data_IF_194331417815
#
_entry.id   IF_194331417815
#
_cell.length_a   1.000
_cell.length_b   1.000
_cell.length_c   1.000
_cell.angle_alpha   90.00
_cell.angle_beta   90.00
_cell.angle_gamma   90.00
#
_symmetry.space_group_name_H-M   'P 1'
#
loop_
_entity.id
_entity.type
_entity.pdbx_description
1 polymer ?
#
# COMPACT_ATOMS: atom_id res chain seq x y z
N UNK A 1 35.61 -12.50 6.10
CA UNK A 1 34.40 -12.01 6.13
C UNK A 1 34.21 -12.79 4.45
N UNK A 2 33.65 -13.32 4.36
CA UNK A 2 32.77 -13.39 2.86
C UNK A 2 32.04 -12.41 2.65
N UNK A 3 32.28 -11.71 1.51
CA UNK A 3 31.74 -10.34 1.56
C UNK A 3 30.39 -11.47 0.20
N UNK A 4 28.88 -11.26 0.90
CA UNK A 4 28.15 -11.91 -0.07
C UNK A 4 27.54 -10.90 -0.71
N UNK A 5 27.75 -10.99 -2.05
CA UNK A 5 27.19 -10.11 -2.63
C UNK A 5 26.18 -10.24 -3.17
N UNK A 6 24.88 -9.42 -2.69
CA UNK A 6 23.17 -9.68 -2.71
C UNK A 6 22.86 -9.27 -4.11
N UNK A 7 21.71 -9.31 -5.01
CA UNK A 7 21.28 -8.68 -6.29
C UNK A 7 21.14 -7.47 -5.74
N UNK A 8 20.74 -6.76 -4.79
CA UNK A 8 20.80 -4.94 -4.80
C UNK A 8 22.08 -4.67 -5.05
N UNK A 9 22.91 -5.10 -4.31
CA UNK A 9 24.92 -4.81 -4.64
C UNK A 9 24.90 -5.33 -6.34
N UNK A 10 24.63 -6.12 -6.99
CA UNK A 10 24.95 -6.25 -8.42
C UNK A 10 24.16 -5.39 -8.84
N UNK A 11 23.04 -5.12 -9.09
CA UNK A 11 21.75 -4.00 -9.80
C UNK A 11 22.67 -2.66 -9.35
N UNK A 12 22.46 -2.59 -8.11
CA UNK A 12 23.27 -1.03 -7.86
C UNK A 12 24.32 -0.48 -8.45
N UNK A 13 25.65 -2.14 -8.40
CA UNK A 13 26.70 -2.01 -9.52
C UNK A 13 26.14 -1.23 -11.01
N UNK A 14 25.28 -1.89 -11.86
CA UNK A 14 25.16 -1.94 -12.96
C UNK A 14 24.37 -0.84 -13.56
N UNK A 15 23.51 -0.33 -12.17
CA UNK A 15 22.69 1.11 -12.70
C UNK A 15 23.89 2.08 -12.59
N UNK A 16 24.27 1.97 -11.23
CA UNK A 16 25.36 2.80 -11.33
C UNK A 16 26.37 3.74 -12.11
N UNK A 17 27.11 2.23 -12.86
CA UNK A 17 27.89 2.37 -14.14
C UNK A 17 27.29 3.00 -15.03
N UNK A 18 25.87 2.57 -15.11
CA UNK A 18 25.18 3.55 -16.18
C UNK A 18 24.63 4.60 -16.36
N UNK A 19 24.34 5.20 -14.87
CA UNK A 19 24.48 6.45 -14.45
C UNK A 19 25.86 7.21 -14.94
N UNK A 20 26.93 6.71 -14.67
CA UNK A 20 27.90 7.49 -15.05
C UNK A 20 28.34 7.93 -15.98
N UNK A 21 27.68 6.95 -17.03
CA UNK A 21 28.39 6.67 -17.97
C UNK A 21 27.84 7.35 -18.66
N UNK A 22 26.05 7.68 -18.74
CA UNK A 22 25.42 8.58 -18.97
C UNK A 22 25.79 10.67 -18.64
N UNK A 23 26.28 10.00 -17.83
CA UNK A 23 26.47 11.46 -17.19
C UNK A 23 27.49 12.34 -17.63
N UNK A 24 29.10 11.17 -17.75
CA UNK A 24 29.90 11.75 -18.71
C UNK A 24 29.68 11.96 -20.05
N UNK A 25 28.47 11.51 -20.98
CA UNK A 25 28.31 11.73 -21.79
C UNK A 25 27.92 13.09 -22.41
N UNK A 26 26.96 13.35 -21.37
CA UNK A 26 26.54 14.70 -21.10
C UNK A 26 27.24 15.97 -21.53
N UNK A 27 28.89 15.70 -20.93
CA UNK A 27 30.05 16.77 -21.38
C UNK A 27 30.82 16.41 -22.50
N UNK A 28 30.17 15.40 -23.31
CA UNK A 28 31.40 14.71 -24.43
C UNK A 28 30.06 15.29 -25.57
N UNK A 29 29.02 14.88 -25.67
CA UNK A 29 28.07 15.67 -26.59
C UNK A 29 26.50 16.03 -26.37
N UNK A 30 26.84 17.16 -25.27
CA UNK A 30 25.89 17.92 -24.83
C UNK A 30 24.91 18.12 -25.65
N UNK A 31 25.16 18.30 -27.22
CA UNK A 31 24.32 18.77 -28.16
C UNK A 31 23.00 17.83 -28.75
N UNK A 32 22.95 16.64 -28.20
CA UNK A 32 22.43 15.45 -28.39
C UNK A 32 20.88 15.92 -27.45
N UNK A 33 21.22 16.08 -26.18
CA UNK A 33 20.89 16.81 -25.17
C UNK A 33 19.68 17.71 -25.04
N UNK A 34 20.98 18.73 -25.37
CA UNK A 34 19.84 20.58 -25.57
C UNK A 34 18.66 20.56 -26.24
N UNK A 35 18.37 19.87 -27.14
CA UNK A 35 17.14 20.19 -28.15
C UNK A 35 15.68 19.72 -27.14
N UNK A 36 16.32 18.61 -26.02
CA UNK A 36 14.94 18.55 -25.09
C UNK A 36 14.67 19.84 -23.93
N UNK A 37 15.74 20.14 -23.43
CA UNK A 37 15.98 20.87 -22.90
C UNK A 37 14.25 22.11 -22.76
N UNK A 38 13.17 22.13 -22.04
CA UNK A 38 12.25 22.80 -22.22
C UNK A 38 12.89 24.85 -22.08
N UNK A 39 12.57 25.21 -23.06
CA UNK A 39 12.79 26.73 -23.55
C UNK A 39 12.74 27.59 -22.40
N UNK A 40 11.86 26.98 -21.33
CA UNK A 40 11.37 28.33 -19.90
C UNK A 40 13.24 28.15 -19.30
N UNK A 41 13.85 27.17 -19.79
CA UNK A 41 15.34 27.13 -18.78
C UNK A 41 16.43 27.96 -19.85
N UNK A 42 16.99 28.58 -19.19
CA UNK A 42 18.16 29.38 -19.53
C UNK A 42 19.44 28.90 -20.05
N UNK A 43 20.06 28.81 -20.85
CA UNK A 43 21.20 28.28 -21.05
C UNK A 43 21.39 26.41 -21.24
N UNK A 44 20.50 25.67 -22.40
CA UNK A 44 20.43 24.38 -22.33
C UNK A 44 21.85 23.48 -21.81
N UNK A 45 22.87 24.20 -22.47
CA UNK A 45 24.22 23.72 -21.91
C UNK A 45 24.46 23.48 -20.73
N UNK A 46 24.01 24.36 -19.87
CA UNK A 46 24.36 24.29 -18.11
C UNK A 46 23.65 23.32 -17.73
N UNK A 47 22.37 23.49 -17.97
CA UNK A 47 21.08 22.40 -17.52
C UNK A 47 21.39 20.58 -17.82
N UNK A 48 22.35 20.85 -19.31
CA UNK A 48 23.03 19.27 -19.55
C UNK A 48 24.12 18.88 -18.59
N UNK A 49 24.91 20.16 -18.26
CA UNK A 49 26.18 19.55 -17.85
C UNK A 49 25.99 19.59 -16.38
N UNK A 50 24.45 20.02 -15.70
CA UNK A 50 24.62 19.65 -13.95
C UNK A 50 24.19 18.68 -13.77
N UNK A 51 22.85 18.43 -14.68
CA UNK A 51 22.40 16.71 -14.57
C UNK A 51 23.11 15.48 -14.73
N UNK A 52 24.33 15.96 -15.77
CA UNK A 52 25.30 14.80 -16.08
C UNK A 52 26.42 15.02 -14.37
N UNK A 53 26.58 15.85 -13.95
CA UNK A 53 27.25 16.46 -12.74
C UNK A 53 26.38 15.09 -11.96
N UNK A 54 25.20 15.14 -11.58
CA UNK A 54 24.34 14.54 -10.57
C UNK A 54 24.31 12.83 -11.28
N UNK A 55 24.14 13.09 -12.27
CA UNK A 55 24.34 11.14 -12.94
C UNK A 55 25.50 10.83 -12.27
N UNK A 56 26.54 11.29 -12.55
CA UNK A 56 27.81 10.64 -12.03
C UNK A 56 28.30 11.03 -10.77
N UNK A 57 27.64 11.61 -9.50
CA UNK A 57 27.48 11.57 -8.68
C UNK A 57 26.63 10.36 -7.76
N UNK A 58 25.65 10.70 -8.13
CA UNK A 58 23.98 9.53 -8.05
C UNK A 58 25.01 7.80 -8.26
N UNK A 59 25.39 7.63 -9.85
CA UNK A 59 25.58 6.20 -9.84
C UNK A 59 26.84 5.99 -9.22
N UNK A 60 28.10 6.91 -8.58
CA UNK A 60 28.89 6.86 -7.52
C UNK A 60 28.49 6.22 -6.46
N UNK A 61 27.72 7.22 -5.78
CA UNK A 61 27.16 7.03 -4.52
C UNK A 61 25.91 5.76 -4.27
N UNK A 62 25.41 5.07 -5.53
CA UNK A 62 24.59 3.93 -5.58
C UNK A 62 25.24 3.04 -5.45
N UNK A 63 26.68 3.04 -5.74
CA UNK A 63 27.45 2.00 -5.93
C UNK A 63 27.89 1.56 -4.32
N UNK A 64 28.21 2.45 -3.59
CA UNK A 64 28.20 2.34 -2.23
C UNK A 64 27.36 2.12 -1.48
N UNK A 65 27.61 0.75 -0.56
CA UNK A 65 26.30 0.30 0.34
C UNK A 65 26.01 1.56 1.25
N UNK A 66 26.71 2.35 2.12
CA UNK A 66 27.10 2.93 3.13
C UNK A 66 25.95 4.18 2.63
N UNK A 67 25.99 4.70 1.30
CA UNK A 67 25.52 5.47 0.91
C UNK A 67 24.26 5.66 -0.18
N UNK A 68 23.61 4.45 -0.47
CA UNK A 68 22.74 4.24 -0.95
C UNK A 68 21.57 4.34 -1.15
N UNK A 69 21.04 4.65 0.03
CA UNK A 69 19.78 5.34 0.86
C UNK A 69 19.76 6.66 0.05
N UNK A 70 20.62 7.28 0.40
CA UNK A 70 20.79 8.71 0.26
C UNK A 70 20.64 9.20 -0.97
N UNK A 71 21.73 8.40 -2.02
CA UNK A 71 21.27 8.40 -3.64
C UNK A 71 20.31 7.85 -3.86
N UNK A 72 19.34 6.95 -3.78
CA UNK A 72 18.50 6.45 -4.19
C UNK A 72 17.14 7.59 -3.86
N UNK A 73 17.33 8.35 -3.58
CA UNK A 73 16.06 9.45 -2.77
C UNK A 73 17.09 10.67 -4.07
N UNK A 74 17.85 11.09 -3.94
CA UNK A 74 18.33 11.59 -4.75
C UNK A 74 18.16 11.90 -6.50
N UNK A 75 18.68 10.25 -6.66
CA UNK A 75 18.62 9.49 -8.03
C UNK A 75 16.76 9.78 -8.21
N UNK A 76 16.09 9.53 -7.33
CA UNK A 76 14.47 9.36 -7.89
C UNK A 76 14.30 10.43 -8.16
N UNK A 77 14.58 11.95 -7.31
CA UNK A 77 14.23 13.10 -7.67
C UNK A 77 14.36 13.22 -8.76
N UNK A 78 15.70 13.31 -8.74
CA UNK A 78 16.47 13.59 -10.40
C UNK A 78 15.89 12.90 -11.21
N UNK A 79 15.17 11.90 -11.44
CA UNK A 79 14.38 11.03 -12.52
C UNK A 79 13.42 11.48 -13.44
N UNK A 80 12.66 12.59 -11.40
CA UNK A 80 11.50 12.82 -11.98
C UNK A 80 11.72 13.80 -12.57
N UNK A 81 12.75 14.67 -12.41
CA UNK A 81 12.92 15.95 -12.84
C UNK A 81 13.31 16.08 -14.08
N UNK A 82 14.74 15.44 -14.35
CA UNK A 82 14.70 14.35 -16.05
C UNK A 82 13.84 14.23 -16.86
N UNK A 83 12.66 14.10 -16.07
CA UNK A 83 11.31 13.45 -17.08
C UNK A 83 10.73 14.00 -17.43
N UNK A 84 10.73 15.77 -17.21
CA UNK A 84 10.14 16.61 -17.86
C UNK A 84 10.92 17.24 -18.84
N UNK A 85 12.16 17.15 -19.38
CA UNK A 85 13.07 16.84 -20.54
C UNK A 85 12.02 16.11 -21.54
N UNK A 86 12.10 14.66 -21.03
CA UNK A 86 12.10 13.96 -21.92
C UNK A 86 9.93 13.93 -21.86
N UNK A 87 9.40 14.56 -21.26
CA UNK A 87 7.82 14.94 -21.76
C UNK A 87 8.42 16.34 -22.34
N UNK A 88 8.88 17.27 -22.34
CA UNK A 88 8.94 18.64 -23.25
C UNK A 88 9.09 18.06 -24.79
N UNK A 89 10.23 16.58 -24.77
CA UNK A 89 10.61 16.10 -26.39
C UNK A 89 9.06 15.41 -26.95
N UNK A 90 8.27 14.99 -25.63
CA UNK A 90 6.71 14.61 -26.48
C UNK A 90 5.76 15.29 -26.47
N UNK A 91 5.91 16.54 -25.89
CA UNK A 91 4.66 17.01 -26.01
C UNK A 91 4.86 17.90 -27.33
N UNK A 92 5.98 18.42 -27.35
CA UNK A 92 6.80 19.32 -28.57
C UNK A 92 7.05 18.85 -29.94
N UNK A 93 6.83 17.09 -29.93
CA UNK A 93 7.32 16.62 -31.07
C UNK A 93 8.88 16.87 -31.60
N UNK A 94 9.79 17.01 -30.59
CA UNK A 94 11.27 17.54 -31.02
C UNK A 94 11.78 16.51 -31.33
N UNK A 95 12.33 16.67 -32.90
CA UNK A 95 12.89 15.48 -33.25
C UNK A 95 14.51 15.20 -32.53
N UNK A 96 15.03 14.31 -32.26
CA UNK A 96 16.47 14.19 -32.19
C UNK A 96 17.40 13.79 -33.14
N UNK A 97 18.01 13.93 -33.63
CA UNK A 97 19.30 14.04 -34.91
C UNK A 97 18.28 13.61 -36.02
N UNK A 98 17.60 14.41 -35.94
CA UNK A 98 16.31 14.51 -37.25
C UNK A 98 15.06 13.02 -37.28
N UNK A 99 15.37 12.55 -36.38
CA UNK A 99 14.09 11.81 -36.24
C UNK A 99 13.20 11.75 -35.15
N UNK A 100 11.99 12.06 -35.51
CA UNK A 100 10.66 11.98 -35.05
C UNK A 100 10.12 11.03 -34.15
N UNK A 101 9.91 10.53 -32.71
CA UNK A 101 9.33 9.68 -32.07
C UNK A 101 7.91 9.84 -31.97
N UNK A 102 7.07 8.45 -32.23
CA UNK A 102 5.55 8.29 -32.34
C UNK A 102 5.28 8.17 -30.57
N UNK A 103 4.29 8.37 -30.49
CA UNK A 103 3.50 8.66 -29.10
C UNK A 103 4.44 7.00 -28.41
N UNK A 104 3.64 5.62 -28.74
CA UNK A 104 4.39 4.64 -28.50
C UNK A 104 5.43 4.63 -27.45
N UNK A 105 6.81 5.33 -28.15
CA UNK A 105 8.18 5.33 -27.82
C UNK A 105 8.43 6.05 -26.42
N UNK A 106 7.12 7.36 -26.50
CA UNK A 106 7.23 8.39 -25.39
C UNK A 106 6.67 7.27 -23.97
N UNK A 107 5.59 6.74 -24.40
CA UNK A 107 4.76 6.10 -23.54
C UNK A 107 5.69 4.65 -22.69
N UNK A 108 6.69 3.70 -23.54
CA UNK A 108 7.64 3.46 -23.65
C UNK A 108 8.72 3.47 -22.66
N UNK A 109 9.42 5.05 -22.91
CA UNK A 109 10.47 5.54 -22.17
C UNK A 109 9.55 5.87 -20.51
N UNK A 110 8.34 6.49 -20.15
CA UNK A 110 7.74 6.95 -19.46
C UNK A 110 7.93 5.87 -18.80
N UNK A 111 7.15 4.44 -18.65
CA UNK A 111 7.58 3.25 -18.35
C UNK A 111 8.70 2.74 -17.93
N UNK A 112 9.80 2.76 -18.92
CA UNK A 112 10.81 2.16 -17.98
C UNK A 112 11.78 3.47 -16.82
N UNK A 113 11.25 4.70 -17.51
CA UNK A 113 11.64 5.45 -16.19
C UNK A 113 10.82 6.28 -14.77
N UNK A 114 9.68 4.89 -14.58
CA UNK A 114 8.63 4.60 -13.56
C UNK A 114 9.17 3.77 -12.66
N UNK A 115 9.74 2.23 -13.86
CA UNK A 115 10.56 1.05 -13.56
C UNK A 115 11.95 1.60 -12.76
N UNK A 116 12.51 2.28 -13.50
CA UNK A 116 13.91 2.85 -13.38
C UNK A 116 13.96 3.21 -11.36
N UNK A 117 13.12 4.18 -11.21
CA UNK A 117 13.02 4.57 -9.99
C UNK A 117 12.39 3.77 -8.84
N UNK A 118 11.45 2.75 -9.20
CA UNK A 118 10.89 1.69 -8.40
C UNK A 118 12.55 0.78 -8.07
N UNK A 119 12.82 0.95 -9.01
CA UNK A 119 13.96 -0.13 -8.64
C UNK A 119 15.20 0.75 -7.88
N UNK A 120 15.63 1.66 -8.25
CA UNK A 120 16.60 2.87 -6.94
C UNK A 120 15.86 2.28 -5.76
N UNK A 121 14.34 3.02 -5.81
CA UNK A 121 13.45 2.71 -4.62
C UNK A 121 13.95 1.26 -3.49
N UNK A 122 14.22 0.29 -4.39
CA UNK A 122 14.07 -0.79 -3.70
C UNK A 122 15.67 -1.30 -3.29
N UNK A 123 16.55 -0.76 -4.41
CA UNK A 123 18.10 -1.09 -3.92
C UNK A 123 18.08 0.10 -2.58
N UNK A 124 17.81 1.27 -2.50
CA UNK A 124 18.14 2.72 -1.31
C UNK A 124 17.03 2.27 -0.24
N UNK A 125 16.18 0.82 -0.08
CA UNK A 125 15.40 0.54 1.09
C UNK A 125 14.25 1.85 1.17
N UNK A 126 14.14 3.02 0.52
CA UNK A 126 13.48 4.05 0.36
C UNK A 126 11.92 3.31 0.08
N UNK A 127 11.04 4.13 0.58
CA UNK A 127 9.39 4.19 0.24
C UNK A 127 9.68 3.86 -1.20
N UNK A 128 8.48 2.53 -1.67
CA UNK A 128 7.42 1.97 -0.81
C UNK A 128 8.57 0.78 -0.45
N UNK A 129 9.46 0.57 -0.56
CA UNK A 129 10.52 -0.78 -0.27
C UNK A 129 10.93 -0.74 1.17
N UNK A 130 10.60 -0.07 2.06
CA UNK A 130 11.30 -0.01 3.74
C UNK A 130 11.68 -1.50 3.81
N UNK A 131 12.67 -1.81 4.48
CA UNK A 131 13.31 -3.35 4.87
C UNK A 131 12.56 -3.68 6.85
N UNK A 132 12.32 -2.31 7.35
CA UNK A 132 11.82 -2.10 8.45
C UNK A 132 11.32 -1.07 9.07
N UNK A 133 10.18 -0.41 9.68
CA UNK A 133 9.55 0.67 9.60
C UNK A 133 10.58 1.35 11.22
N UNK A 134 10.76 2.36 11.16
CA UNK A 134 11.44 3.10 12.31
C UNK A 134 10.35 2.84 13.72
N UNK A 135 10.28 2.23 14.67
CA UNK A 135 10.17 2.22 15.98
C UNK A 135 8.63 1.47 15.93
N UNK A 136 9.22 0.24 14.83
CA UNK A 136 7.74 -0.43 14.90
C UNK A 136 8.05 -1.48 15.85
N UNK A 137 8.51 -1.50 17.08
CA UNK A 137 8.77 -2.36 17.97
C UNK A 137 8.45 -1.55 19.52
N UNK A 138 7.78 -0.62 18.84
CA UNK A 138 6.27 0.46 19.71
C UNK A 138 5.34 0.04 19.07
N UNK A 139 4.97 -0.48 18.59
CA UNK A 139 3.37 -0.59 17.40
C UNK A 139 3.32 -1.94 18.28
N UNK A 140 1.76 -1.88 18.28
CA UNK A 140 1.04 -2.95 18.32
C UNK A 140 0.92 -3.36 16.78
N UNK A 141 1.27 -4.71 16.85
CA UNK A 141 1.10 -4.83 15.38
C UNK A 141 -0.17 -6.41 15.32
N UNK A 142 -1.07 -5.93 15.03
CA UNK A 142 -1.76 -7.70 14.58
C UNK A 142 -1.95 -7.34 13.01
N UNK A 143 -1.59 -8.93 12.69
CA UNK A 143 -1.73 -9.60 11.64
C UNK A 143 -3.06 -10.91 11.14
N UNK A 144 -3.73 -10.98 10.41
CA UNK A 144 -4.98 -11.69 10.37
C UNK A 144 -5.75 -10.91 9.10
N UNK A 145 -7.22 -11.42 8.96
CA UNK A 145 -7.95 -11.20 7.92
C UNK A 145 -9.08 -10.35 8.42
N UNK A 146 -9.44 -9.32 7.61
CA UNK A 146 -10.95 -8.74 7.94
C UNK A 146 -12.14 -9.19 6.75
N UNK A 147 -12.80 -9.20 7.58
CA UNK A 147 -14.10 -10.02 6.39
C UNK A 147 -14.92 -9.26 6.82
N UNK A 148 -16.14 -8.80 5.72
CA UNK A 148 -16.96 -7.81 5.56
C UNK A 148 -17.95 -8.43 4.72
N UNK A 149 -19.26 -8.07 5.21
CA UNK A 149 -20.46 -8.67 4.27
C UNK A 149 -21.73 -7.17 4.55
N UNK A 150 -22.42 -6.92 3.76
CA UNK A 150 -24.17 -6.72 4.20
C UNK A 150 -24.88 -7.37 3.68
N UNK A 151 -25.98 -7.52 4.48
CA UNK A 151 -27.25 -8.54 4.20
C UNK A 151 -28.50 -7.82 3.89
N UNK A 152 -29.38 -8.40 3.46
CA UNK A 152 -30.87 -7.63 3.01
C UNK A 152 -31.52 -7.47 4.05
N UNK A 153 -31.55 -7.92 5.51
CA UNK A 153 -32.20 -7.32 6.45
C UNK A 153 -31.64 -5.97 6.69
N UNK A 154 -30.22 -5.64 6.15
CA UNK A 154 -30.22 -4.11 6.58
C UNK A 154 -28.56 -4.50 7.32
N UNK A 155 -28.34 -5.75 8.44
CA UNK A 155 -27.36 -6.22 9.02
C UNK A 155 -26.00 -5.84 8.36
N UNK A 156 -24.96 -5.22 9.00
CA UNK A 156 -23.30 -4.99 8.52
C UNK A 156 -22.74 -6.12 9.38
N UNK A 157 -21.63 -6.68 9.39
CA UNK A 157 -20.84 -7.65 10.19
C UNK A 157 -19.48 -7.48 9.11
N UNK A 158 -18.98 -7.09 10.24
CA UNK A 158 -17.25 -7.42 10.06
C UNK A 158 -16.94 -8.13 10.76
N UNK A 159 -15.51 -9.09 10.31
CA UNK A 159 -15.18 -10.10 11.42
C UNK A 159 -13.65 -9.87 10.94
N UNK A 160 -12.82 -9.49 12.54
CA UNK A 160 -11.59 -9.89 12.28
C UNK A 160 -11.00 -10.91 12.64
N UNK A 161 -10.06 -11.72 11.61
CA UNK A 161 -9.42 -13.21 12.34
C UNK A 161 -8.24 -12.92 12.53
N UNK A 162 -7.25 -13.07 13.75
CA UNK A 162 -6.50 -12.20 13.51
C UNK A 162 -5.38 -13.78 14.28
N UNK A 163 -4.77 -14.32 13.77
CA UNK A 163 -3.69 -15.01 13.44
C UNK A 163 -2.26 -14.58 14.66
N UNK A 164 -1.78 -13.40 14.65
CA UNK A 164 -0.79 -12.90 15.09
C UNK A 164 -1.03 -11.63 16.38
N UNK A 165 -1.04 -11.32 16.92
CA UNK A 165 -1.50 -10.31 17.79
C UNK A 165 -0.67 -9.70 19.33
N UNK A 166 -1.07 -8.95 19.98
CA UNK A 166 -0.24 -8.51 21.17
C UNK A 166 -1.39 -9.28 22.41
N UNK A 167 -2.40 -10.16 21.72
CA UNK A 167 -2.97 -10.94 22.84
C UNK A 167 -3.29 -12.03 22.65
N UNK A 168 -1.94 -12.65 20.79
CA UNK A 168 -2.46 -13.93 20.92
C UNK A 168 -3.16 -14.09 19.52
N UNK A 169 -4.06 -15.30 19.54
CA UNK A 169 -4.77 -15.20 18.47
C UNK A 169 -6.29 -15.11 18.68
N UNK A 170 -7.03 -14.13 18.41
CA UNK A 170 -8.34 -14.42 18.43
C UNK A 170 -9.24 -13.69 17.48
N UNK A 171 -10.51 -14.06 17.53
CA UNK A 171 -11.78 -13.41 16.53
C UNK A 171 -12.51 -12.16 17.23
N UNK A 172 -12.43 -11.08 16.94
CA UNK A 172 -13.89 -10.27 17.06
C UNK A 172 -14.89 -10.17 15.96
N UNK A 173 -15.96 -9.76 16.27
CA UNK A 173 -16.98 -9.22 15.02
C UNK A 173 -17.69 -7.79 15.39
N UNK A 174 -17.68 -6.72 14.72
CA UNK A 174 -18.14 -5.70 14.70
C UNK A 174 -19.27 -5.62 13.85
N UNK A 175 -20.83 -5.57 14.71
CA UNK A 175 -21.55 -5.50 14.06
C UNK A 175 -22.76 -4.01 14.00
N UNK A 176 -23.40 -4.00 12.75
CA UNK A 176 -23.42 -2.30 12.73
C UNK A 176 -25.40 -3.01 12.35
N UNK A 177 -25.90 -2.80 13.14
CA UNK A 177 -27.55 -3.27 13.01
C UNK A 177 -28.10 -2.39 12.44
N UNK A 178 -29.89 -2.69 11.33
CA UNK A 178 -30.24 -1.81 10.44
C UNK A 178 -30.40 -0.33 10.84
N UNK A 179 -31.22 -0.71 12.40
CA UNK A 179 -31.27 0.76 13.30
C UNK A 179 -30.22 2.12 13.34
N UNK A 180 -28.73 1.45 13.25
CA UNK A 180 -27.68 1.92 13.02
C UNK A 180 -26.70 1.67 14.43
N UNK A 181 -27.80 0.95 15.35
CA UNK A 181 -26.79 0.24 16.87
C UNK A 181 -25.75 -0.51 16.31
N UNK A 182 -24.07 -0.40 17.25
CA UNK A 182 -22.97 -0.98 16.92
C UNK A 182 -22.83 -1.96 17.99
N UNK A 183 -22.95 -3.31 17.83
CA UNK A 183 -22.35 -3.99 18.60
C UNK A 183 -21.42 -4.90 18.44
N UNK A 184 -20.33 -4.65 19.23
CA UNK A 184 -18.91 -5.35 19.85
C UNK A 184 -19.52 -6.51 19.98
N UNK A 185 -18.92 -7.94 19.40
CA UNK A 185 -18.96 -9.64 20.18
C UNK A 185 -17.37 -9.44 20.17
N UNK A 186 -16.64 -10.06 21.69
CA UNK A 186 -15.33 -10.12 21.92
C UNK A 186 -15.13 -11.37 22.38
N UNK A 187 -13.74 -12.12 22.56
CA UNK A 187 -13.71 -13.00 22.96
C UNK A 187 -13.28 -13.34 24.81
N UNK A 188 -13.02 -12.12 25.25
CA UNK A 188 -12.75 -11.63 26.52
C UNK A 188 -12.58 -10.15 27.20
N UNK A 189 -12.95 -9.62 28.35
CA UNK A 189 -12.62 -8.28 28.68
C UNK A 189 -11.50 -7.77 28.23
N UNK A 190 -10.51 -8.14 28.04
CA UNK A 190 -9.20 -7.58 27.43
C UNK A 190 -9.31 -7.34 26.58
N UNK A 191 -9.88 -7.85 25.34
CA UNK A 191 -10.14 -7.40 23.81
C UNK A 191 -10.93 -6.87 23.86
N UNK A 192 -12.41 -6.27 24.35
CA UNK A 192 -13.18 -5.83 24.35
C UNK A 192 -12.66 -4.38 25.00
N UNK A 193 -11.85 -4.02 25.93
CA UNK A 193 -12.04 -2.97 25.84
C UNK A 193 -10.81 -2.53 25.03
N UNK A 194 -9.35 -3.18 24.71
CA UNK A 194 -8.71 -2.41 23.35
C UNK A 194 -9.57 -2.00 22.42
N UNK A 195 -10.54 -2.76 21.80
CA UNK A 195 -11.05 -2.59 20.77
C UNK A 195 -11.94 -1.38 20.94
N UNK A 196 -12.71 -1.13 21.96
CA UNK A 196 -13.43 -0.34 22.76
C UNK A 196 -12.97 0.73 22.82
N UNK A 197 -11.72 1.21 23.00
CA UNK A 197 -10.52 1.92 23.29
C UNK A 197 -10.30 2.89 21.76
N UNK A 198 -10.25 1.89 20.90
CA UNK A 198 -10.31 2.26 19.65
C UNK A 198 -10.74 2.70 18.78
N UNK A 199 -12.04 1.98 18.62
CA UNK A 199 -13.51 2.14 18.01
C UNK A 199 -14.71 2.48 18.72
N UNK A 200 -15.92 3.27 18.18
CA UNK A 200 -17.02 2.98 18.68
C UNK A 200 -18.47 2.40 18.65
N UNK A 201 -18.42 1.99 19.85
CA UNK A 201 -20.06 1.15 20.14
C UNK A 201 -20.70 1.39 20.59
N UNK A 202 -21.88 0.80 20.81
CA UNK A 202 -23.14 1.09 21.57
C UNK A 202 -23.20 0.27 22.58
N UNK A 203 -22.88 -0.90 21.84
CA UNK A 203 -23.62 -2.61 23.13
C UNK A 203 -21.93 -3.18 22.96
N UNK A 204 -21.72 -3.74 23.75
CA UNK A 204 -20.39 -5.02 24.01
C UNK A 204 -21.08 -6.37 24.44
N UNK A 205 -20.28 -7.27 23.95
CA UNK A 205 -20.68 -8.38 24.29
C UNK A 205 -20.12 -9.37 24.13
N UNK A 206 -19.66 -10.05 25.56
CA UNK A 206 -18.21 -10.81 25.94
C UNK A 206 -18.72 -12.49 26.02
N UNK A 207 -18.42 -13.26 25.10
CA UNK A 207 -18.77 -14.57 24.49
C UNK A 207 -17.88 -15.14 23.84
N UNK A 208 -17.85 -16.74 24.13
CA UNK A 208 -16.69 -17.53 22.98
C UNK A 208 -16.92 -16.89 21.91
N UNK A 209 -15.81 -17.12 20.99
CA UNK A 209 -16.06 -17.03 19.40
C UNK A 209 -14.94 -18.55 19.09
N UNK A 210 -16.04 -19.07 18.02
CA UNK A 210 -15.37 -20.47 17.73
C UNK A 210 -15.22 -19.96 15.94
N UNK A 211 -13.77 -20.11 15.74
CA UNK A 211 -13.73 -19.77 14.20
C UNK A 211 -12.97 -20.96 13.53
N UNK A 212 -13.18 -21.28 12.25
CA UNK A 212 -13.17 -22.46 11.42
C UNK A 212 -12.48 -21.61 10.45
N UNK A 213 -11.33 -21.54 9.85
CA UNK A 213 -11.11 -20.99 8.12
C UNK A 213 -10.15 -21.82 7.82
N UNK A 214 -10.30 -22.13 6.37
CA UNK A 214 -9.60 -22.79 5.43
C UNK A 214 -8.79 -21.18 4.05
N UNK A 215 -8.54 -21.46 3.13
CA UNK A 215 -7.52 -21.10 2.25
C UNK A 215 -8.94 -19.67 1.74
N UNK A 216 -9.99 -20.14 1.38
CA UNK A 216 -11.04 -19.29 0.65
C UNK A 216 -12.34 -19.32 1.76
N UNK A 217 -12.81 -19.89 2.89
CA UNK A 217 -13.58 -19.95 3.24
C UNK A 217 -13.45 -19.68 4.98
N UNK A 218 -14.25 -18.99 5.43
CA UNK A 218 -14.66 -18.96 7.23
C UNK A 218 -15.97 -19.11 7.72
N UNK A 219 -15.75 -19.93 8.70
CA UNK A 219 -17.29 -19.78 9.17
C UNK A 219 -16.61 -19.84 10.86
N UNK A 220 -17.35 -18.93 11.63
CA UNK A 220 -17.81 -18.19 12.99
C UNK A 220 -18.85 -18.64 13.48
N UNK A 221 -18.60 -18.83 14.83
CA UNK A 221 -20.25 -19.42 15.49
C UNK A 221 -19.94 -18.88 16.74
N UNK A 222 -20.80 -18.15 17.46
CA UNK A 222 -20.83 -17.64 18.80
C UNK A 222 -22.67 -17.74 19.35
N UNK A 223 -22.70 -17.53 20.58
CA UNK A 223 -24.30 -17.84 21.21
C UNK A 223 -25.21 -16.67 20.41
N UNK A 224 -24.41 -15.75 19.72
CA UNK A 224 -25.63 -14.46 19.36
C UNK A 224 -25.84 -14.91 17.49
N UNK A 225 -24.86 -15.59 16.97
CA UNK A 225 -24.62 -15.84 15.46
C UNK A 225 -23.70 -16.23 14.86
N UNK A 226 -24.05 -17.65 13.67
CA UNK A 226 -23.24 -18.14 12.94
C UNK A 226 -23.19 -17.33 11.54
N UNK A 227 -22.03 -17.27 11.30
CA UNK A 227 -21.86 -16.80 9.87
C UNK A 227 -20.96 -18.08 8.90
N UNK A 228 -21.38 -17.48 7.74
CA UNK A 228 -20.56 -18.45 6.83
C UNK A 228 -19.60 -17.66 5.35
N UNK A 229 -18.60 -17.52 5.41
CA UNK A 229 -17.87 -16.82 4.49
C UNK A 229 -17.06 -17.35 3.35
N UNK A 230 -17.39 -17.05 2.04
CA UNK A 230 -16.55 -17.80 1.12
C UNK A 230 -15.93 -16.55 -0.41
N UNK A 231 -15.18 -16.70 -0.65
CA UNK A 231 -14.44 -15.73 -1.38
C UNK A 231 -13.29 -15.93 -2.47
N UNK A 232 -13.07 -15.66 -3.31
CA UNK A 232 -12.34 -15.98 -4.57
C UNK A 232 -10.43 -15.71 -4.25
N UNK A 233 -9.91 -16.16 -4.55
CA UNK A 233 -8.55 -16.61 -4.53
C UNK A 233 -7.83 -14.77 -4.19
N UNK A 234 -8.42 -13.46 -5.05
CA UNK A 234 -8.09 -12.70 -4.63
C UNK A 234 -6.66 -12.47 -5.06
N UNK A 235 -6.37 -10.72 -5.38
CA UNK A 235 -5.28 -9.84 -5.98
C UNK A 235 -4.36 -9.63 -4.33
N UNK A 236 -3.08 -10.12 -4.64
CA UNK A 236 -1.69 -10.06 -3.38
C UNK A 236 -1.29 -8.68 -4.12
N UNK A 237 -1.05 -8.36 -2.96
CA UNK A 237 -0.11 -7.04 -3.52
C UNK A 237 1.59 -8.16 -3.45
N UNK A 238 2.58 -7.42 -4.50
CA UNK A 238 3.26 -8.24 -5.01
C UNK A 238 4.65 -7.77 -3.65
N UNK A 239 4.55 -6.84 -3.30
CA UNK A 239 5.62 -6.55 -2.18
C UNK A 239 5.32 -5.57 -0.78
N UNK A 240 5.68 -5.48 0.28
CA UNK A 240 5.44 -5.06 1.66
C UNK A 240 5.90 -3.77 1.84
N UNK A 241 4.75 -2.68 1.44
CA UNK A 241 4.79 -1.52 1.41
C UNK A 241 4.83 -0.75 2.47
N UNK A 242 6.24 0.46 2.42
CA UNK A 242 6.02 1.27 4.01
C UNK A 242 5.04 1.66 4.60
N UNK A 243 4.90 2.15 6.04
CA UNK A 243 4.05 2.86 6.75
C UNK A 243 3.51 4.22 5.55
N UNK A 244 4.51 5.07 5.54
CA UNK A 244 4.63 6.47 4.77
C UNK A 244 3.42 6.40 3.64
N UNK A 245 4.09 4.88 2.89
CA UNK A 245 3.17 4.91 0.93
C UNK A 245 1.90 4.47 1.68
N UNK A 246 1.80 4.02 2.74
CA UNK A 246 0.27 3.11 3.08
C UNK A 246 -0.52 4.75 3.47
N UNK A 247 -0.22 5.27 3.92
CA UNK A 247 -0.44 6.61 4.70
C UNK A 247 -0.90 7.65 3.55
N UNK A 248 -0.21 7.84 2.16
CA UNK A 248 0.36 8.50 1.51
C UNK A 248 -0.55 8.11 0.07
N UNK A 249 0.12 7.42 -0.63
CA UNK A 249 -0.17 7.08 -1.61
C UNK A 249 -1.37 6.08 -1.46
N UNK A 250 -1.06 4.73 -1.07
CA UNK A 250 -2.08 3.67 -1.19
C UNK A 250 -3.74 4.05 -0.43
N UNK A 251 -3.56 5.63 0.62
CA UNK A 251 -5.34 5.97 0.90
C UNK A 251 -5.65 6.90 -0.06
N UNK A 252 -4.89 7.18 -1.17
CA UNK A 252 -5.59 7.77 -1.92
C UNK A 252 -6.88 6.92 -2.84
N UNK A 253 -5.78 5.32 -3.33
CA UNK A 253 -6.26 4.32 -4.20
C UNK A 253 -7.44 4.11 -3.24
N UNK A 254 -7.39 3.78 -1.85
CA UNK A 254 -8.25 3.01 -1.22
C UNK A 254 -9.51 4.00 -1.08
N UNK A 255 -9.62 5.06 -1.13
CA UNK A 255 -10.63 6.12 -0.84
C UNK A 255 -11.66 6.09 -2.39
N UNK A 256 -10.46 5.98 -3.95
CA UNK A 256 -11.09 5.99 -4.82
C UNK A 256 -11.71 4.68 -5.55
N UNK A 257 -11.08 3.81 -4.96
CA UNK A 257 -11.27 2.60 -5.52
C UNK A 257 -12.62 1.44 -4.40
N UNK A 258 -12.04 1.46 -3.09
CA UNK A 258 -13.05 0.67 -1.98
C UNK A 258 -13.65 1.81 -1.40
N UNK A 259 -13.59 2.95 -1.44
CA UNK A 259 -14.28 4.41 -0.55
C UNK A 259 -13.70 4.31 1.35
N UNK A 260 -12.14 3.56 1.55
CA UNK A 260 -11.94 2.82 2.83
C UNK A 260 -10.69 4.09 2.87
N UNK A 261 -10.28 3.74 4.10
CA UNK A 261 -9.27 4.47 4.60
C UNK A 261 -8.14 3.52 5.10
N UNK A 262 -7.01 3.91 4.63
CA UNK A 262 -5.70 2.78 5.07
C UNK A 262 -4.99 3.27 5.96
N UNK A 263 -5.71 4.68 6.80
CA UNK A 263 -4.39 5.56 8.11
C UNK A 263 -5.47 6.17 8.25
N UNK A 264 -5.23 6.75 9.43
CA UNK A 264 -6.02 7.53 10.36
C UNK A 264 -6.27 7.17 11.83
N UNK A 265 -6.44 8.19 12.77
CA UNK A 265 -6.37 8.16 14.31
C UNK A 265 -7.97 7.14 14.51
N UNK A 266 -7.58 6.79 15.58
CA UNK A 266 -8.36 6.52 16.42
C UNK A 266 -9.34 7.14 17.52
N UNK A 267 -10.51 6.42 18.24
CA UNK A 267 -10.61 7.03 18.94
C UNK A 267 -10.03 8.15 20.35
N UNK A 268 -9.19 6.99 20.80
CA UNK A 268 -7.89 7.17 21.47
C UNK A 268 -6.54 8.06 20.89
N UNK A 269 -6.73 8.58 19.75
CA UNK A 269 -5.79 9.26 18.90
C UNK A 269 -4.64 8.65 18.86
N UNK A 270 -4.60 7.28 19.14
CA UNK A 270 -3.74 6.62 18.27
C UNK A 270 -3.59 6.49 16.40
N UNK A 271 -2.35 6.29 16.10
CA UNK A 271 -2.24 6.34 14.71
C UNK A 271 -2.59 4.84 14.16
N UNK A 272 -2.93 4.70 13.18
CA UNK A 272 -3.41 3.15 12.81
C UNK A 272 -3.40 3.16 11.03
N UNK A 273 -2.64 1.93 10.94
CA UNK A 273 -2.13 1.63 9.32
C UNK A 273 -2.95 0.08 9.08
N UNK A 274 -3.89 0.00 8.10
CA UNK A 274 -4.43 -1.18 7.71
C UNK A 274 -3.15 -1.50 6.12
N UNK A 275 -2.14 -2.55 6.43
CA UNK A 275 -1.48 -2.53 5.34
C UNK A 275 -2.01 -3.95 4.57
N UNK A 276 -2.99 -3.48 3.85
CA UNK A 276 -3.67 -5.06 3.31
C UNK A 276 -2.95 -5.13 1.83
N UNK A 277 -2.06 -6.93 2.40
CA UNK A 277 -1.90 -7.68 2.01
C UNK A 277 -2.29 -8.43 0.52
N UNK A 278 -3.41 -8.63 0.76
CA UNK A 278 -4.53 -9.54 -0.42
C UNK A 278 -5.81 -8.74 0.11
N UNK A 279 -6.58 -8.35 -1.31
CA UNK A 279 -7.79 -8.15 -1.26
C UNK A 279 -8.50 -9.36 -2.21
N UNK A 280 -9.33 -10.18 -1.92
CA UNK A 280 -10.16 -11.06 -2.35
C UNK A 280 -12.01 -10.46 -2.16
N UNK A 281 -12.63 -11.24 -3.23
CA UNK A 281 -14.47 -10.93 -3.17
C UNK A 281 -15.09 -11.94 -2.72
N UNK A 282 -15.54 -11.67 -1.62
CA UNK A 282 -16.88 -12.71 -1.04
C UNK A 282 -17.45 -12.86 -2.67
N UNK A 283 -17.80 -14.22 -2.76
CA UNK A 283 -18.78 -15.09 -3.35
C UNK A 283 -20.21 -15.83 -3.19
N UNK A 284 -19.91 -15.80 -1.71
CA UNK A 284 -21.12 -16.74 -0.85
C UNK A 284 -21.28 -16.05 0.75
N UNK A 285 -21.74 -15.49 1.28
CA UNK A 285 -21.91 -15.50 2.71
C UNK A 285 -23.18 -15.64 3.12
N UNK A 286 -23.17 -16.35 4.55
CA UNK A 286 -24.55 -16.58 4.98
C UNK A 286 -24.42 -16.06 6.82
N UNK A 287 -25.53 -15.52 6.94
CA UNK A 287 -25.44 -15.33 8.41
C UNK A 287 -26.84 -15.69 9.62
N UNK A 288 -26.71 -16.25 10.19
CA UNK A 288 -28.04 -15.84 11.47
C UNK A 288 -27.49 -15.31 12.14
N UNK A 289 -28.37 -14.75 12.60
CA UNK A 289 -28.27 -13.00 14.41
C UNK A 289 -29.70 -14.52 15.08
N UNK A 290 -29.31 -14.77 16.16
CA UNK A 290 -30.66 -15.18 17.46
C UNK A 290 -31.25 -16.06 16.12
N UNK A 291 -30.92 -17.07 15.55
CA UNK A 291 -31.22 -18.48 15.13
C UNK A 291 -32.18 -17.62 13.73
N UNK A 292 -32.11 -16.92 13.38
CA UNK A 292 -32.82 -16.01 12.31
C UNK A 292 -31.95 -15.91 10.86
N UNK A 293 -32.44 -16.27 9.70
CA UNK A 293 -31.60 -15.97 8.71
C UNK A 293 -31.79 -14.10 8.35
N UNK A 294 -30.39 -13.61 7.94
CA UNK A 294 -30.57 -11.88 7.35
C UNK A 294 -30.81 -11.95 6.16
N UNK A 295 -31.23 -13.30 5.35
CA UNK A 295 -31.37 -12.77 4.09
C UNK A 295 -30.51 -13.08 3.07
N UNK A 296 -29.90 -12.79 1.75
CA UNK A 296 -28.69 -13.23 0.86
C UNK A 296 -27.68 -12.15 1.59
N UNK A 297 -26.30 -12.39 1.39
CA UNK A 297 -25.55 -11.01 1.08
C UNK A 297 -25.57 -10.11 0.41
N UNK A 298 -25.22 -9.38 0.68
CA UNK A 298 -25.79 -7.65 -0.20
C UNK A 298 -24.48 -6.63 -0.11
N UNK A 299 -24.22 -5.83 -0.98
CA UNK A 299 -23.56 -4.67 -0.94
C UNK A 299 -23.64 -3.79 0.44
N UNK A 300 -22.72 -3.22 1.21
CA UNK A 300 -22.50 -2.49 2.03
C UNK A 300 -23.12 -1.20 2.09
N UNK A 301 -24.74 -0.57 1.82
CA UNK A 301 -25.43 0.40 1.01
C UNK A 301 -24.78 1.85 2.69
N UNK A 302 -24.81 1.68 3.71
CA UNK A 302 -24.76 2.26 4.05
C UNK A 302 -23.59 2.08 5.65
N UNK A 303 -22.75 3.42 5.50
CA UNK A 303 -21.67 3.14 6.91
C UNK A 303 -21.74 2.49 8.16
N UNK A 304 -20.73 1.67 8.76
CA UNK A 304 -20.94 1.57 9.66
C UNK A 304 -20.29 1.76 11.13
N UNK A 305 -19.85 3.05 10.56
CA UNK A 305 -19.78 4.17 11.33
C UNK A 305 -18.61 3.33 12.89
N UNK A 306 -17.95 2.15 12.97
CA UNK A 306 -17.38 2.20 13.81
C UNK A 306 -15.94 2.86 14.04
N UNK A 307 -15.50 3.20 12.78
CA UNK A 307 -13.78 4.43 12.97
C UNK A 307 -13.54 4.94 11.97
N UNK A 308 -12.17 5.43 11.80
CA UNK A 308 -12.01 6.79 11.08
C UNK A 308 -12.36 5.59 9.79
N UNK A 309 -12.34 4.19 9.12
CA UNK A 309 -12.29 3.60 8.35
C UNK A 309 -13.42 3.06 8.36
N UNK A 310 -14.38 2.75 6.96
CA UNK A 310 -15.29 2.09 6.59
C UNK A 310 -15.34 0.77 6.17
N UNK A 311 -15.76 -0.47 6.27
CA UNK A 311 -15.71 -1.18 5.07
C UNK A 311 -16.59 -1.38 4.19
N UNK A 312 -15.34 -1.86 2.71
CA UNK A 312 -15.58 -1.78 1.87
C UNK A 312 -17.34 -1.78 1.57
N UNK A 313 -17.98 -1.14 -0.06
CA UNK A 313 -19.40 -1.22 -0.17
C UNK A 313 -19.49 -2.93 -0.88
N UNK A 314 -18.61 -2.95 -1.49
CA UNK A 314 -18.46 -4.45 -1.94
C UNK A 314 -18.15 -5.51 -1.33
N UNK A 315 -18.88 -6.36 -0.52
CA UNK A 315 -18.37 -7.68 0.07
C UNK A 315 -17.11 -8.21 0.09
N UNK A 316 -15.79 -8.35 0.93
CA UNK A 316 -14.76 -8.47 0.77
C UNK A 316 -14.24 -8.81 2.18
N UNK A 317 -13.01 -9.59 1.69
CA UNK A 317 -12.04 -10.43 2.79
C UNK A 317 -10.48 -9.83 2.55
N UNK A 318 -10.04 -9.42 3.01
CA UNK A 318 -8.61 -8.92 2.93
C UNK A 318 -7.65 -9.15 4.17
N UNK A 319 -6.73 -9.75 3.47
CA UNK A 319 -5.52 -10.39 4.18
C UNK A 319 -4.65 -8.31 4.56
N UNK A 320 -4.46 -8.56 6.12
CA UNK A 320 -4.16 -7.13 6.66
C UNK A 320 -3.16 -7.22 7.50
N UNK A 321 -1.88 -6.62 7.78
CA UNK A 321 -1.35 -6.29 8.96
C UNK A 321 -1.83 -4.77 8.75
N UNK A 322 -2.08 -4.89 10.73
CA UNK A 322 -2.64 -3.41 11.15
C UNK A 322 -1.76 -3.28 12.40
N UNK A 323 -0.99 -1.86 11.93
CA UNK A 323 0.05 -0.84 12.77
C UNK A 323 -0.51 0.08 13.61
N UNK A 324 -0.02 -0.40 14.59
CA UNK A 324 -1.32 0.78 15.43
C UNK A 324 0.02 1.64 16.32
N UNK A 325 0.34 3.26 16.48
CA UNK A 325 1.30 3.37 17.29
C UNK A 325 0.47 4.85 18.30
#
# INVERSE_FOLDING_TARGET
MEVKITLRDFTAFVLGIAFINVGIDHFINPSWYEPIVPETLPDPTFWVHLSGLFEIAFGLLLIIPLTRTWASVGAAWMLIVLYWANFNMWYNDIPLDGVHYGDGWHIVRLLIQVILILVIAWIGEITPFKGKEKGIDMMDVFKGRITSSGFQSGDRIVVGSWNESIFGQFTDIMWAKPDGHRTLIAPNQKIADYVDSMYTFDEIIIQEIQVSQDERRMNVTCDAMELEFGWNKGWKIPFKRSLFFIATIELIFAKLFFSTRTHGMTKNNRKEWYAIDRVSKITDAKALIDGKNVGDFSNISEPCKFGFSEAPKKPSSCEVRTHIL
#
